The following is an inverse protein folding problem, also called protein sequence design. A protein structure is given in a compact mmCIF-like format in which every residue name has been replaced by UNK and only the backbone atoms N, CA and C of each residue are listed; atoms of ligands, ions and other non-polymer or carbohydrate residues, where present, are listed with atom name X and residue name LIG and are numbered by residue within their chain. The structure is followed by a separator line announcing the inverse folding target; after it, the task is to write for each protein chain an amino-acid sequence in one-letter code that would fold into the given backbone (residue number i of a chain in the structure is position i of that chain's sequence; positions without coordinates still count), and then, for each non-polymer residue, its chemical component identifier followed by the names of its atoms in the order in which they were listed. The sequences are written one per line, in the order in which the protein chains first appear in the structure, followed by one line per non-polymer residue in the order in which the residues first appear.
data_IF_215617739068
#
_entry.id   IF_215617739068
#
_cell.length_a   1.000
_cell.length_b   1.000
_cell.length_c   1.000
_cell.angle_alpha   90.00
_cell.angle_beta   90.00
_cell.angle_gamma   90.00
#
_symmetry.space_group_name_H-M   'P 1'
#
loop_
_entity.id
_entity.type
_entity.pdbx_description
1 polymer ?
#
# COMPACT_ATOMS: atom_id res chain seq x y z
N UNK A 1 -65.11 -20.09 -24.38
CA UNK A 1 -64.52 -18.97 -23.37
C UNK A 1 -63.36 -19.47 -23.45
N UNK A 2 -62.14 -18.32 -23.88
CA UNK A 2 -60.96 -18.21 -24.15
C UNK A 2 -60.32 -17.44 -22.85
N UNK A 3 -59.67 -17.62 -22.15
CA UNK A 3 -59.27 -16.65 -21.06
C UNK A 3 -57.59 -16.88 -21.00
N UNK A 4 -57.35 -16.08 -21.78
CA UNK A 4 -56.21 -14.95 -22.85
C UNK A 4 -55.28 -14.75 -21.06
N UNK A 5 -54.02 -15.73 -20.93
CA UNK A 5 -53.35 -15.51 -20.01
C UNK A 5 -51.99 -14.82 -20.43
N UNK A 6 -52.34 -13.31 -20.02
CA UNK A 6 -51.36 -12.37 -20.42
C UNK A 6 -49.67 -12.41 -19.50
N UNK A 7 -48.77 -13.39 -19.68
CA UNK A 7 -47.68 -13.78 -18.62
C UNK A 7 -46.96 -11.95 -19.18
N UNK A 8 -46.65 -11.28 -18.12
CA UNK A 8 -45.41 -10.40 -18.29
C UNK A 8 -44.40 -10.52 -17.87
N UNK A 9 -43.56 -10.45 -19.35
CA UNK A 9 -42.40 -10.81 -18.97
C UNK A 9 -41.22 -9.91 -18.03
N UNK A 10 -41.21 -10.14 -16.81
CA UNK A 10 -40.16 -9.03 -16.33
C UNK A 10 -38.89 -9.53 -16.63
N UNK A 11 -38.47 -8.40 -17.65
CA UNK A 11 -36.66 -7.94 -17.50
C UNK A 11 -36.21 -7.35 -16.90
N UNK A 12 -35.30 -7.92 -15.80
CA UNK A 12 -34.46 -7.68 -14.86
C UNK A 12 -33.41 -7.17 -15.62
N UNK A 13 -33.37 -5.77 -15.50
CA UNK A 13 -31.66 -5.18 -16.32
C UNK A 13 -31.02 -5.17 -15.44
N UNK A 14 -29.74 -6.21 -15.00
CA UNK A 14 -29.17 -6.20 -14.06
C UNK A 14 -28.08 -5.19 -14.58
N UNK A 15 -27.70 -3.55 -13.98
CA UNK A 15 -27.35 -3.04 -14.45
C UNK A 15 -25.66 -3.39 -13.63
N UNK A 16 -24.56 -3.78 -14.81
CA UNK A 16 -23.37 -3.87 -14.13
C UNK A 16 -22.79 -2.83 -14.59
N UNK A 17 -22.36 -1.91 -13.26
CA UNK A 17 -22.00 -0.97 -12.94
C UNK A 17 -20.91 -1.10 -12.78
N UNK A 18 -19.54 -1.30 -13.84
CA UNK A 18 -18.61 -1.60 -13.88
C UNK A 18 -17.53 -0.30 -13.31
N UNK A 19 -17.13 -0.19 -12.09
CA UNK A 19 -16.27 0.67 -11.46
C UNK A 19 -14.82 0.88 -11.99
N UNK A 20 -15.03 1.75 -12.86
CA UNK A 20 -13.51 1.56 -13.48
C UNK A 20 -12.50 2.76 -11.99
N UNK A 21 -12.30 1.75 -11.78
CA UNK A 21 -11.44 2.82 -10.76
C UNK A 21 -9.70 2.56 -11.45
N UNK A 22 -9.66 3.44 -12.50
CA UNK A 22 -8.05 3.88 -12.85
C UNK A 22 -7.44 4.49 -11.56
N UNK A 23 -7.53 4.12 -10.90
CA UNK A 23 -6.11 5.03 -9.37
C UNK A 23 -4.68 4.61 -10.58
N UNK A 24 -4.66 5.56 -10.57
CA UNK A 24 -3.00 5.56 -11.38
C UNK A 24 -2.25 4.84 -10.31
N UNK A 25 -1.76 3.47 -10.56
CA UNK A 25 -1.34 2.79 -10.09
C UNK A 25 0.15 3.32 -10.11
N UNK A 26 0.54 3.71 -8.73
CA UNK A 26 2.01 3.79 -8.80
C UNK A 26 2.92 2.51 -8.71
N UNK A 27 3.83 3.03 -9.66
CA UNK A 27 4.93 1.66 -9.75
C UNK A 27 5.77 1.38 -8.81
N UNK A 28 5.25 0.39 -7.54
CA UNK A 28 6.10 0.22 -6.56
C UNK A 28 6.84 -1.29 -7.01
N UNK A 29 7.14 -1.36 -8.09
CA UNK A 29 8.02 -2.57 -8.20
C UNK A 29 7.63 -4.11 -8.35
N UNK A 30 8.04 -5.05 -7.68
CA UNK A 30 7.56 -5.91 -7.79
C UNK A 30 7.94 -6.40 -6.13
N UNK A 31 8.32 -5.94 -5.02
CA UNK A 31 8.24 -5.96 -3.92
C UNK A 31 6.99 -5.96 -3.43
N UNK A 32 6.16 -7.04 -2.66
CA UNK A 32 5.06 -6.70 -2.15
C UNK A 32 4.84 -5.87 -0.35
N UNK A 33 4.63 -4.89 -0.98
CA UNK A 33 5.29 -3.25 -0.01
C UNK A 33 3.79 -3.61 0.96
N UNK A 34 4.22 -3.47 2.40
CA UNK A 34 2.97 -3.47 3.45
C UNK A 34 3.34 -2.25 4.15
N UNK A 35 2.12 -1.50 5.20
CA UNK A 35 2.83 -0.90 6.02
C UNK A 35 2.86 -1.34 7.21
N UNK A 36 3.50 -0.37 8.32
CA UNK A 36 4.41 -1.12 9.00
C UNK A 36 3.73 -1.57 10.36
N UNK A 37 2.15 -0.80 10.44
CA UNK A 37 1.26 -1.95 11.64
C UNK A 37 1.53 -3.61 11.40
N UNK A 38 0.61 -3.24 9.77
CA UNK A 38 0.81 -4.80 9.25
C UNK A 38 2.02 -5.60 9.35
N UNK A 39 3.23 -4.67 9.03
CA UNK A 39 4.56 -5.53 9.61
C UNK A 39 5.00 -6.06 11.12
N UNK A 40 4.56 -5.15 11.74
CA UNK A 40 4.83 -5.80 13.37
C UNK A 40 3.62 -6.61 13.70
N UNK A 41 2.73 -6.32 13.59
CA UNK A 41 1.39 -7.50 13.41
C UNK A 41 2.39 -8.99 12.75
N UNK A 42 2.70 -9.12 12.59
CA UNK A 42 2.82 -10.39 11.30
C UNK A 42 4.10 -10.86 12.50
N UNK A 43 5.06 -9.91 12.53
CA UNK A 43 6.20 -10.65 12.90
C UNK A 43 5.78 -11.05 14.86
N UNK A 44 4.77 -10.86 15.43
CA UNK A 44 4.19 -11.52 16.68
C UNK A 44 4.15 -13.02 16.20
N UNK A 45 3.90 -13.20 15.31
CA UNK A 45 3.18 -14.70 15.03
C UNK A 45 4.41 -15.67 13.92
N UNK A 46 5.20 -14.82 12.86
CA UNK A 46 6.40 -15.21 12.54
C UNK A 46 7.48 -14.27 11.90
N UNK A 47 8.30 -14.48 12.67
CA UNK A 47 9.37 -13.69 13.05
C UNK A 47 10.34 -13.75 11.92
N UNK A 48 10.32 -11.94 10.95
CA UNK A 48 10.78 -12.39 10.17
C UNK A 48 11.69 -10.66 10.52
N UNK A 49 12.84 -9.91 9.68
CA UNK A 49 13.67 -8.52 9.95
C UNK A 49 12.54 -7.97 9.20
N UNK A 50 12.52 -6.50 9.43
CA UNK A 50 11.35 -5.37 9.17
C UNK A 50 12.52 -4.72 8.11
N UNK A 51 12.08 -4.54 6.58
CA UNK A 51 13.06 -3.83 5.74
C UNK A 51 12.12 -3.09 5.83
N UNK A 52 12.78 -1.44 5.84
CA UNK A 52 12.36 -0.47 5.44
C UNK A 52 12.48 0.86 4.65
N UNK A 53 12.05 0.82 3.40
CA UNK A 53 12.68 1.76 2.26
C UNK A 53 11.86 3.18 2.84
N UNK A 54 12.92 4.66 3.61
CA UNK A 54 12.48 5.79 3.78
C UNK A 54 12.15 6.60 2.39
N UNK A 55 11.49 6.84 2.07
CA UNK A 55 11.15 7.71 1.18
C UNK A 55 10.50 9.05 0.85
N UNK A 56 10.51 10.24 0.08
CA UNK A 56 9.64 11.40 -0.15
C UNK A 56 8.82 10.96 -1.64
N UNK A 57 7.81 12.04 -1.12
CA UNK A 57 6.96 12.39 -2.56
C UNK A 57 7.91 12.61 -3.86
N UNK A 58 8.84 13.59 -3.57
CA UNK A 58 9.38 14.46 -4.61
C UNK A 58 11.34 13.78 -4.60
N UNK A 59 11.13 12.17 -4.22
CA UNK A 59 12.64 11.92 -4.04
C UNK A 59 12.77 10.98 -5.59
N UNK A 60 13.16 11.46 -5.90
CA UNK A 60 13.44 10.99 -7.84
C UNK A 60 14.55 10.12 -7.93
N UNK A 61 15.46 9.44 -6.96
CA UNK A 61 15.98 8.23 -6.97
C UNK A 61 15.11 7.02 -5.91
N UNK A 62 14.27 7.74 -5.54
CA UNK A 62 13.52 6.72 -4.75
C UNK A 62 11.93 5.90 -5.88
N UNK A 63 12.11 6.86 -6.65
CA UNK A 63 11.01 6.43 -7.76
C UNK A 63 11.91 5.49 -9.12
N UNK A 64 13.39 6.06 -9.22
CA UNK A 64 14.40 5.37 -9.83
C UNK A 64 14.80 3.65 -9.55
N UNK A 65 14.60 3.78 -8.16
CA UNK A 65 14.80 2.74 -7.44
C UNK A 65 13.57 1.43 -7.79
N UNK A 66 12.44 1.92 -7.66
CA UNK A 66 11.36 1.04 -7.55
C UNK A 66 10.90 0.64 -9.40
N UNK A 67 11.13 1.29 -9.97
CA UNK A 67 11.76 1.20 -11.47
C UNK A 67 12.56 -0.05 -11.96
N UNK A 68 13.82 -0.46 -10.87
CA UNK A 68 15.04 -1.00 -11.14
C UNK A 68 15.41 -1.70 -10.28
N UNK A 69 15.64 -1.65 -8.95
CA UNK A 69 16.40 -2.11 -8.18
C UNK A 69 14.81 -3.39 -7.57
N UNK A 70 13.98 -2.43 -6.97
CA UNK A 70 12.99 -3.35 -6.63
C UNK A 70 12.07 -4.19 -7.55
N UNK A 71 12.02 -3.88 -8.83
CA UNK A 71 11.54 -4.48 -9.91
C UNK A 71 12.17 -5.99 -10.65
N UNK A 72 13.55 -5.82 -10.17
CA UNK A 72 14.27 -7.12 -10.06
C UNK A 72 13.84 -8.10 -9.41
N UNK A 73 13.67 -9.28 -10.73
CA UNK A 73 13.02 -10.39 -9.68
C UNK A 73 13.52 -11.16 -8.86
N UNK A 74 14.55 -11.14 -8.80
CA UNK A 74 15.23 -12.35 -7.74
C UNK A 74 15.36 -11.79 -6.68
N UNK A 75 15.86 -10.16 -6.63
CA UNK A 75 15.67 -9.16 -5.07
C UNK A 75 14.21 -9.04 -4.84
N UNK A 76 13.37 -8.97 -5.48
CA UNK A 76 12.20 -8.72 -5.13
C UNK A 76 11.95 -10.02 -4.54
N UNK A 77 12.11 -11.54 -5.01
CA UNK A 77 11.83 -12.53 -4.86
C UNK A 77 12.21 -13.10 -2.92
N UNK A 78 13.78 -12.26 -2.68
CA UNK A 78 14.55 -12.21 -2.18
C UNK A 78 13.76 -11.91 -0.60
N UNK A 79 13.46 -10.59 -1.28
CA UNK A 79 12.59 -9.37 -0.17
C UNK A 79 11.58 -10.01 0.32
N UNK A 80 10.61 -10.61 -0.48
CA UNK A 80 9.32 -10.96 -0.21
C UNK A 80 9.55 -12.38 0.90
N UNK A 81 10.14 -12.81 0.40
CA UNK A 81 10.31 -14.03 1.35
C UNK A 81 11.19 -14.27 2.54
N UNK A 82 12.16 -13.18 2.76
CA UNK A 82 12.80 -12.86 4.12
C UNK A 82 12.65 -12.22 5.01
N UNK A 83 12.09 -11.02 4.50
CA UNK A 83 11.69 -9.81 5.23
C UNK A 83 10.25 -9.32 5.33
N UNK A 84 9.92 -8.36 6.01
CA UNK A 84 8.66 -7.56 5.80
C UNK A 84 9.04 -6.12 5.43
N UNK A 85 8.67 -5.91 3.97
CA UNK A 85 9.43 -4.47 3.67
C UNK A 85 7.93 -3.57 3.79
N UNK A 86 8.64 -2.53 3.92
CA UNK A 86 7.87 -1.58 4.71
C UNK A 86 8.01 -0.43 3.78
N UNK A 87 7.13 0.57 3.25
CA UNK A 87 7.38 1.70 2.61
C UNK A 87 6.70 2.83 3.61
N UNK A 88 7.94 3.58 3.83
CA UNK A 88 7.53 5.02 4.70
C UNK A 88 7.80 5.69 4.07
N UNK A 89 6.81 6.93 4.32
CA UNK A 89 7.11 8.57 3.39
C UNK A 89 7.61 9.27 4.83
N UNK A 90 8.83 9.53 4.93
CA UNK A 90 9.54 10.15 6.04
C UNK A 90 8.49 11.55 5.99
N UNK A 91 7.63 12.15 5.23
CA UNK A 91 7.18 13.76 5.70
C UNK A 91 5.56 12.95 5.87
N UNK A 92 5.12 12.02 6.11
CA UNK A 92 3.64 12.05 6.46
C UNK A 92 3.72 12.49 7.86
N UNK A 93 1.93 13.66 7.61
CA UNK A 93 1.61 13.45 9.01
C UNK A 93 0.56 12.85 9.97
N UNK A 94 0.92 11.56 9.44
CA UNK A 94 0.21 10.72 10.54
C UNK A 94 0.80 10.33 11.66
N UNK A 95 0.83 10.03 12.74
CA UNK A 95 1.00 9.64 13.95
C UNK A 95 1.27 8.29 13.53
N UNK A 96 2.59 7.67 13.84
CA UNK A 96 3.10 6.12 13.64
C UNK A 96 3.75 5.78 14.63
N UNK A 97 2.75 4.63 15.05
CA UNK A 97 2.91 3.11 16.19
C UNK A 97 4.54 2.55 15.56
N UNK A 98 5.51 2.39 16.16
CA UNK A 98 6.55 1.46 15.83
C UNK A 98 7.06 0.81 17.39
N UNK A 99 7.47 -0.15 17.84
CA UNK A 99 7.91 -0.59 19.09
C UNK A 99 7.76 -0.01 20.25
N UNK A 100 6.16 0.25 20.36
CA UNK A 100 5.27 0.56 21.40
C UNK A 100 5.45 2.20 21.57
N UNK A 101 6.24 2.85 20.54
CA UNK A 101 6.19 4.03 20.78
C UNK A 101 5.55 5.11 19.55
N UNK A 102 4.85 6.18 19.91
CA UNK A 102 4.33 6.96 18.88
C UNK A 102 4.94 8.04 18.64
N UNK A 103 5.22 8.05 17.02
CA UNK A 103 6.10 9.00 16.42
C UNK A 103 5.33 10.18 15.54
N UNK A 104 5.26 11.76 15.37
CA UNK A 104 4.30 12.13 15.32
C UNK A 104 5.50 13.28 13.92
N UNK A 105 4.54 14.01 13.09
CA UNK A 105 5.58 14.55 12.34
C UNK A 105 5.24 16.06 13.25
N UNK A 106 5.89 17.28 14.02
CA UNK A 106 5.02 17.74 14.83
C UNK A 106 5.48 19.10 14.43
N UNK A 107 5.95 19.37 13.09
CA UNK A 107 6.60 20.27 11.89
C UNK A 107 5.17 20.74 11.49
N UNK A 108 5.04 21.95 11.48
CA UNK A 108 3.92 22.68 9.96
C UNK A 108 4.18 22.83 8.64
N UNK A 109 5.96 22.86 8.57
CA UNK A 109 7.07 22.84 7.28
C UNK A 109 6.30 21.52 6.31
N UNK A 110 6.04 21.95 5.15
CA UNK A 110 5.83 21.45 3.78
C UNK A 110 6.68 19.97 3.41
N UNK A 111 7.95 19.96 4.03
CA UNK A 111 8.92 19.14 3.63
C UNK A 111 9.40 18.82 5.58
N UNK A 112 8.95 18.71 6.24
CA UNK A 112 9.47 18.23 7.65
C UNK A 112 9.20 16.49 7.72
N UNK A 113 10.29 15.80 8.64
CA UNK A 113 10.07 14.67 9.05
C UNK A 113 8.89 14.27 9.87
N UNK A 114 8.58 13.28 9.89
CA UNK A 114 8.22 12.40 11.33
C UNK A 114 9.50 12.05 11.95
N UNK A 115 8.85 11.92 12.71
CA UNK A 115 10.12 11.66 14.06
C UNK A 115 10.38 10.17 13.80
N UNK A 116 9.53 9.23 13.11
CA UNK A 116 10.72 7.91 12.93
C UNK A 116 11.61 8.14 11.95
N UNK A 117 11.23 9.03 10.73
CA UNK A 117 12.70 9.04 10.01
C UNK A 117 13.67 10.08 10.68
N UNK A 118 14.24 9.98 11.53
CA UNK A 118 14.87 10.94 12.47
C UNK A 118 15.78 9.71 13.58
N UNK A 119 15.29 8.93 13.99
CA UNK A 119 15.43 8.10 15.14
C UNK A 119 17.22 7.01 14.49
#
# INVERSE_FOLDING_TARGET
MQKKIFGSLLIIFLGLKALGQTTGAENLGLVNWIDIKTAQELNKTNPKPILIDVYTDWCGWCKHMMKTTFSDQGLANYINTYFYPVRFNAETKDTVEFQEKKYANKNTGNRSPNDLAVI
#
